data_IF_312165638585
#
_entry.id   IF_312165638585
#
_cell.length_a   1.000
_cell.length_b   1.000
_cell.length_c   1.000
_cell.angle_alpha   90.00
_cell.angle_beta   90.00
_cell.angle_gamma   90.00
#
_symmetry.space_group_name_H-M   'P 1'
#
loop_
_entity.id
_entity.type
_entity.pdbx_description
1 polymer ?
#
# COMPACT_ATOMS: atom_id res chain seq x y z
N UNK A 1 8.31 31.81 -35.77
CA UNK A 1 8.65 31.41 -34.23
C UNK A 1 7.24 31.57 -33.92
N UNK A 2 6.90 30.91 -33.69
CA UNK A 2 6.22 29.97 -32.42
C UNK A 2 5.46 29.06 -32.19
N UNK A 3 4.67 28.31 -33.11
CA UNK A 3 3.79 27.08 -33.35
C UNK A 3 4.26 26.09 -32.79
N UNK A 4 5.71 25.67 -32.69
CA UNK A 4 6.18 24.54 -31.97
C UNK A 4 6.56 25.50 -30.47
N UNK A 5 6.59 26.32 -29.93
CA UNK A 5 6.95 26.54 -28.63
C UNK A 5 5.52 26.28 -27.86
N UNK A 6 4.11 26.39 -27.84
CA UNK A 6 3.09 26.51 -27.88
C UNK A 6 2.83 25.04 -27.48
N UNK A 7 3.47 24.33 -28.53
CA UNK A 7 2.90 22.49 -28.18
C UNK A 7 4.07 22.20 -27.38
N UNK A 8 5.54 22.52 -27.19
CA UNK A 8 6.14 22.15 -25.64
C UNK A 8 5.87 22.88 -24.94
N UNK A 9 5.06 23.81 -24.51
CA UNK A 9 4.39 23.94 -22.66
C UNK A 9 3.14 23.42 -22.88
N UNK A 10 2.37 22.88 -23.83
CA UNK A 10 1.33 21.87 -23.05
C UNK A 10 1.66 20.57 -22.73
N UNK A 11 2.76 20.39 -23.36
CA UNK A 11 3.07 18.60 -22.91
C UNK A 11 3.99 18.97 -21.20
N UNK A 12 5.12 19.84 -21.75
CA UNK A 12 5.59 20.25 -20.02
C UNK A 12 4.60 20.76 -18.70
N UNK A 13 3.36 21.36 -19.34
CA UNK A 13 2.26 21.41 -18.11
C UNK A 13 1.46 20.44 -18.05
N UNK A 14 0.99 19.07 -18.70
CA UNK A 14 0.13 18.13 -18.58
C UNK A 14 1.55 17.08 -17.28
N UNK A 15 2.53 17.14 -17.53
CA UNK A 15 3.74 16.40 -17.06
C UNK A 15 3.98 17.04 -15.12
N UNK A 16 3.72 18.48 -14.66
CA UNK A 16 3.70 18.66 -14.04
C UNK A 16 2.78 19.43 -12.51
N UNK A 17 1.20 18.44 -12.81
CA UNK A 17 0.76 18.12 -11.88
C UNK A 17 0.78 17.26 -11.25
N UNK A 18 1.65 17.26 -10.21
CA UNK A 18 1.77 16.68 -8.81
C UNK A 18 -0.24 16.58 -8.41
N UNK A 19 -0.81 15.02 -8.53
CA UNK A 19 -2.00 15.26 -7.54
C UNK A 19 -2.25 15.79 -6.14
N UNK A 20 -2.65 16.81 -5.63
CA UNK A 20 -2.57 17.41 -4.56
C UNK A 20 -3.81 16.30 -3.74
N UNK A 21 -3.26 14.79 -3.32
CA UNK A 21 -3.94 14.19 -2.10
C UNK A 21 -4.42 15.26 -0.68
N UNK A 22 -5.45 14.56 -0.73
CA UNK A 22 -6.11 15.18 0.96
C UNK A 22 -5.65 14.81 1.76
N UNK A 23 -4.66 14.72 3.09
CA UNK A 23 -4.83 14.13 4.34
C UNK A 23 -5.14 13.49 4.99
N UNK A 24 -5.15 12.06 5.42
CA UNK A 24 -5.65 11.19 6.51
C UNK A 24 -4.77 11.33 7.97
N UNK A 25 -5.36 11.67 9.25
CA UNK A 25 -4.70 11.01 10.02
C UNK A 25 -5.10 9.93 10.62
N UNK A 26 -4.93 9.02 10.59
CA UNK A 26 -5.09 7.56 11.65
C UNK A 26 -4.21 7.26 12.65
N UNK A 27 -4.97 7.07 13.56
CA UNK A 27 -4.00 7.34 15.18
C UNK A 27 -2.64 8.00 14.94
N UNK A 28 -3.14 9.65 14.90
CA UNK A 28 -1.97 10.10 15.33
C UNK A 28 -0.33 10.48 13.79
N UNK A 29 -0.73 9.01 13.01
CA UNK A 29 -0.13 9.44 11.87
C UNK A 29 -0.82 9.84 10.71
N UNK A 30 -0.16 10.82 9.91
CA UNK A 30 -0.54 11.54 8.71
C UNK A 30 -0.27 10.26 7.21
N UNK A 31 -1.36 10.58 6.19
CA UNK A 31 -1.16 9.71 5.18
C UNK A 31 -2.00 10.40 3.77
N UNK A 32 -1.40 9.75 2.97
CA UNK A 32 -1.93 10.51 1.52
C UNK A 32 -3.39 10.01 1.47
N UNK A 33 -4.78 10.41 1.34
CA UNK A 33 -5.94 9.43 1.27
C UNK A 33 -6.07 8.57 0.20
N UNK A 34 -5.45 8.29 -0.74
CA UNK A 34 -4.90 7.11 -1.25
C UNK A 34 -3.54 6.20 -0.50
N UNK A 35 -3.83 6.42 0.19
CA UNK A 35 -2.35 5.67 0.75
C UNK A 35 -2.47 3.92 1.25
N UNK A 36 -3.68 3.85 1.68
CA UNK A 36 -4.01 2.39 1.91
C UNK A 36 -4.49 1.36 1.05
N UNK A 37 -4.47 0.18 1.70
CA UNK A 37 -5.41 -0.91 0.57
C UNK A 37 -6.01 -0.80 0.63
N UNK A 38 -6.44 -1.44 -0.23
CA UNK A 38 -7.70 -1.05 -1.34
C UNK A 38 -8.35 -2.35 -1.66
N UNK A 39 -7.84 -3.18 -1.23
CA UNK A 39 -8.65 -5.23 -1.52
C UNK A 39 -7.23 -5.86 -0.67
N UNK A 40 -8.68 -7.04 -1.06
CA UNK A 40 -8.33 -8.39 -0.73
C UNK A 40 -7.77 -9.35 -1.74
N UNK A 41 -6.44 -9.99 -2.31
CA UNK A 41 -6.02 -10.77 -2.89
C UNK A 41 -6.06 -12.28 -2.25
N UNK A 42 -6.25 -12.41 -1.48
CA UNK A 42 -6.29 -13.39 -0.64
C UNK A 42 -6.29 -13.82 0.39
N UNK A 43 -7.37 -14.71 1.47
CA UNK A 43 -7.42 -15.61 2.54
C UNK A 43 -6.82 -16.53 2.31
N UNK A 44 -6.53 -17.11 3.25
CA UNK A 44 -6.20 -18.63 3.87
C UNK A 44 -6.26 -18.90 5.16
N UNK A 45 -6.87 -19.56 5.58
CA UNK A 45 -7.13 -19.64 7.16
C UNK A 45 -8.68 -19.23 7.68
N UNK A 46 -8.97 -19.18 9.08
CA UNK A 46 -10.31 -18.59 9.64
C UNK A 46 -10.07 -17.04 9.99
N UNK A 47 -10.85 -16.27 8.79
CA UNK A 47 -10.38 -14.93 9.40
C UNK A 47 -11.71 -14.23 9.45
N UNK A 48 -12.07 -13.94 10.98
CA UNK A 48 -13.17 -12.77 11.44
C UNK A 48 -12.78 -11.29 10.55
N UNK A 49 -13.94 -10.87 9.60
CA UNK A 49 -13.86 -9.89 9.40
C UNK A 49 -13.12 -9.29 8.42
N UNK A 50 -11.93 -10.39 7.67
CA UNK A 50 -10.91 -10.04 7.12
C UNK A 50 -11.20 -8.57 6.00
N UNK A 51 -12.49 -8.31 5.41
CA UNK A 51 -12.71 -6.80 5.12
C UNK A 51 -12.19 -5.32 5.67
N UNK A 52 -12.25 -5.87 7.07
CA UNK A 52 -11.66 -4.59 7.93
C UNK A 52 -10.02 -3.63 7.61
N UNK A 53 -9.53 -4.53 6.93
CA UNK A 53 -8.09 -3.84 6.99
C UNK A 53 -7.99 -3.00 5.41
N UNK A 54 -9.61 -2.77 4.88
CA UNK A 54 -9.31 -2.39 3.92
C UNK A 54 -9.52 -0.94 3.90
N UNK A 55 -8.60 0.13 3.64
CA UNK A 55 -9.04 1.73 3.90
C UNK A 55 -8.54 2.27 5.21
N UNK A 56 -9.27 3.53 5.89
CA UNK A 56 -8.35 4.01 7.14
C UNK A 56 -9.16 3.90 8.26
N UNK A 57 -9.58 2.32 8.29
CA UNK A 57 -10.78 1.90 8.97
C UNK A 57 -9.79 1.56 10.92
N UNK A 58 -10.16 2.30 11.77
CA UNK A 58 -9.55 1.81 13.46
C UNK A 58 -10.74 1.14 14.35
N UNK A 59 -12.14 1.52 13.81
CA UNK A 59 -13.09 0.81 14.69
C UNK A 59 -13.76 -0.44 14.53
N UNK A 60 -12.29 -1.43 13.51
CA UNK A 60 -12.51 -2.72 13.29
C UNK A 60 -11.92 -3.39 12.85
N UNK A 61 -11.63 -4.49 13.05
CA UNK A 61 -10.78 -5.82 12.75
C UNK A 61 -10.72 -6.70 11.62
N UNK A 62 -9.66 -7.28 11.61
CA UNK A 62 -9.84 -8.72 10.48
C UNK A 62 -8.91 -9.60 12.32
N UNK A 63 -9.42 -10.36 11.98
CA UNK A 63 -9.21 -11.07 13.61
C UNK A 63 -9.05 -12.72 12.90
N UNK A 64 -7.76 -12.90 13.29
CA UNK A 64 -7.58 -14.71 13.03
C UNK A 64 -8.15 -15.41 14.48
N UNK A 65 -9.50 -16.21 13.68
CA UNK A 65 -10.13 -16.75 14.84
C UNK A 65 -11.25 -17.79 14.25
N UNK A 66 -11.29 -18.97 14.29
CA UNK A 66 -10.19 -19.51 16.16
C UNK A 66 -8.47 -19.39 15.22
N UNK A 67 -7.67 -18.98 16.15
CA UNK A 67 -6.42 -19.25 15.77
C UNK A 67 -5.90 -19.66 14.71
N UNK A 68 -5.20 -19.97 14.03
CA UNK A 68 -4.44 -20.33 12.99
C UNK A 68 -3.27 -20.47 12.54
N UNK A 69 -1.69 -20.52 12.95
CA UNK A 69 -0.34 -20.12 12.66
C UNK A 69 0.01 -20.31 11.22
N UNK A 70 -0.87 -20.67 10.20
CA UNK A 70 -0.70 -20.79 8.66
C UNK A 70 -1.47 -19.71 8.39
N UNK A 71 -2.77 -19.33 8.72
CA UNK A 71 -3.49 -18.54 8.07
C UNK A 71 -2.86 -16.81 8.17
N UNK A 72 -3.17 -16.99 6.51
CA UNK A 72 -2.99 -15.29 5.83
C UNK A 72 -3.99 -14.50 5.28
N UNK A 73 -3.42 -13.07 4.93
CA UNK A 73 -4.39 -12.16 3.94
C UNK A 73 -2.92 -11.89 3.24
N UNK A 74 -3.26 -11.99 1.97
CA UNK A 74 -2.92 -11.28 1.34
C UNK A 74 -3.46 -9.92 1.03
N UNK A 75 -2.88 -8.70 0.80
CA UNK A 75 -3.54 -7.66 0.66
C UNK A 75 -3.28 -6.74 -0.29
N UNK A 76 -3.75 -5.89 -1.05
CA UNK A 76 -2.77 -5.20 -2.62
C UNK A 76 -3.61 -3.84 -2.42
N UNK A 77 -2.60 -3.20 -3.07
CA UNK A 77 -2.32 -1.51 -3.21
C UNK A 77 -2.70 -1.71 -4.72
N UNK A 78 -3.94 -1.55 -4.89
CA UNK A 78 -4.88 -1.98 -7.24
C UNK A 78 -4.61 -0.71 -7.53
N UNK A 79 -4.68 1.07 -6.67
CA UNK A 79 -4.35 1.95 -7.57
C UNK A 79 -3.55 2.88 -6.89
N UNK A 80 -2.60 1.78 -5.85
CA UNK A 80 -1.60 3.22 -5.18
C UNK A 80 -0.71 2.01 -4.99
N UNK A 81 0.96 2.65 -4.54
CA UNK A 81 1.73 1.26 -4.15
C UNK A 81 2.65 2.41 -3.20
N UNK A 82 3.26 0.96 -2.32
CA UNK A 82 3.94 1.58 -1.32
C UNK A 82 5.48 1.41 -1.98
N UNK A 83 6.28 2.71 -1.90
CA UNK A 83 7.46 2.82 -2.27
C UNK A 83 8.66 3.00 -1.15
N UNK A 84 9.45 2.03 -1.78
CA UNK A 84 11.06 2.18 -0.87
C UNK A 84 11.68 3.78 -0.49
N UNK A 85 11.17 4.27 0.39
CA UNK A 85 12.32 5.58 0.87
C UNK A 85 13.35 5.08 1.80
N UNK A 86 13.39 6.35 2.46
CA UNK A 86 14.33 5.86 3.93
C UNK A 86 13.37 5.86 5.32
N UNK A 87 14.08 4.50 5.71
CA UNK A 87 13.66 4.54 7.08
C UNK A 87 12.03 3.63 6.62
N UNK A 88 10.84 3.22 7.97
CA UNK A 88 9.57 3.26 7.48
C UNK A 88 9.04 3.14 6.12
N UNK A 89 8.16 2.19 5.41
CA UNK A 89 7.89 2.69 4.04
C UNK A 89 6.21 2.63 4.36
N UNK A 90 5.56 1.93 5.44
CA UNK A 90 4.21 1.70 5.49
C UNK A 90 4.21 1.18 7.34
N UNK A 91 2.99 1.74 7.37
CA UNK A 91 2.63 1.10 9.00
C UNK A 91 1.30 0.23 8.47
N UNK A 92 1.14 -0.86 9.91
CA UNK A 92 0.27 -1.51 10.00
C UNK A 92 -0.37 -0.99 11.90
N UNK A 93 -1.49 -0.99 11.18
CA UNK A 93 -2.79 -0.85 12.70
C UNK A 93 -3.10 -2.11 12.98
N UNK A 94 -2.62 -2.22 14.68
CA UNK A 94 -3.08 -3.61 15.00
C UNK A 94 -4.14 -3.29 16.51
N UNK A 95 -5.05 -3.92 16.53
CA UNK A 95 -5.77 -3.81 17.87
C UNK A 95 -5.27 -4.12 18.67
N UNK A 96 -4.43 -3.80 19.32
CA UNK A 96 -3.72 -4.57 20.90
C UNK A 96 -4.00 -3.97 21.79
N UNK A 97 -5.25 -4.12 21.92
CA UNK A 97 -5.83 -2.91 23.14
C UNK A 97 -5.35 -1.93 23.67
N UNK A 98 -5.34 -1.47 24.94
CA UNK A 98 -5.23 -0.27 25.46
C UNK A 98 -4.27 0.25 26.20
N UNK A 99 -3.52 -0.68 26.27
CA UNK A 99 -1.91 -0.18 27.42
C UNK A 99 -0.71 -0.86 26.14
N UNK A 100 0.54 -0.09 27.05
CA UNK A 100 2.01 -0.75 26.59
C UNK A 100 1.96 -2.00 26.22
N UNK A 101 2.44 -2.65 25.80
CA UNK A 101 2.83 -4.07 25.55
C UNK A 101 1.76 -5.16 25.13
N UNK A 102 0.13 -4.78 25.43
CA UNK A 102 -1.07 -5.73 24.63
C UNK A 102 -1.05 -6.09 23.28
N UNK A 103 0.09 -5.21 22.31
CA UNK A 103 0.05 -5.27 21.25
C UNK A 103 0.69 -6.64 20.84
N UNK A 104 0.32 -7.24 19.51
CA UNK A 104 0.73 -8.07 18.87
C UNK A 104 1.82 -8.19 17.74
N UNK A 105 3.26 -8.80 17.39
CA UNK A 105 3.64 -8.58 16.73
C UNK A 105 3.62 -9.11 15.47
N UNK A 106 3.86 -7.96 14.05
CA UNK A 106 3.30 -8.05 13.34
C UNK A 106 4.24 -9.18 12.24
N UNK A 107 3.41 -10.35 11.67
CA UNK A 107 5.27 -10.67 10.32
C UNK A 107 3.99 -10.58 9.35
N UNK A 108 5.06 -10.46 8.59
CA UNK A 108 4.62 -9.98 7.22
C UNK A 108 5.52 -10.42 6.21
N UNK A 109 4.87 -10.87 4.89
CA UNK A 109 6.06 -11.47 4.09
C UNK A 109 5.68 -10.43 2.26
N UNK A 110 7.30 -10.11 2.03
CA UNK A 110 6.92 -9.28 0.59
C UNK A 110 8.13 -9.91 -0.10
N UNK A 111 8.15 -10.14 -1.55
CA UNK A 111 9.15 -11.21 -2.42
C UNK A 111 9.32 -12.36 -2.13
N UNK A 112 8.91 -13.06 -0.82
CA UNK A 112 8.94 -14.29 -0.22
C UNK A 112 10.16 -14.25 0.88
N UNK A 113 10.48 -12.77 1.38
CA UNK A 113 10.97 -12.57 2.69
C UNK A 113 10.41 -12.48 3.80
N UNK A 114 10.16 -13.29 5.04
CA UNK A 114 9.37 -13.41 6.00
C UNK A 114 9.88 -12.63 7.17
N UNK A 115 9.71 -11.31 7.49
CA UNK A 115 10.01 -10.56 9.12
C UNK A 115 9.00 -10.36 9.64
N UNK A 116 9.43 -10.11 10.84
CA UNK A 116 8.64 -10.15 12.03
C UNK A 116 9.02 -8.03 12.59
N UNK A 117 7.94 -7.59 12.93
CA UNK A 117 8.14 -6.55 13.90
C UNK A 117 7.54 -5.99 14.95
N UNK A 118 8.02 -5.74 15.82
CA UNK A 118 7.13 -5.12 17.25
C UNK A 118 6.38 -4.27 16.98
N UNK A 119 4.94 -4.16 17.68
CA UNK A 119 4.44 -3.00 17.37
C UNK A 119 4.58 -2.26 18.67
N UNK A 120 3.99 -0.91 18.93
CA UNK A 120 4.26 -0.37 19.55
C UNK A 120 2.61 0.60 19.89
N UNK A 121 2.54 0.89 20.89
CA UNK A 121 1.05 1.16 21.67
C UNK A 121 1.13 2.99 21.00
N UNK A 122 0.30 3.49 20.28
CA UNK A 122 0.00 4.40 19.87
C UNK A 122 -0.34 5.83 20.57
N UNK A 123 -0.80 4.81 21.74
CA UNK A 123 -1.42 6.39 22.73
C UNK A 123 -3.23 6.64 22.12
N UNK A 124 -3.33 6.39 20.66
CA UNK A 124 -4.39 6.90 20.52
C UNK A 124 -5.08 6.00 20.19
N UNK A 125 -6.66 5.61 20.21
CA UNK A 125 -7.51 5.20 19.71
C UNK A 125 -7.58 3.84 20.00
N UNK A 126 -6.68 3.38 21.15
CA UNK A 126 -6.64 1.77 21.26
C UNK A 126 -5.83 0.84 20.24
N UNK A 127 -4.95 1.83 19.56
CA UNK A 127 -4.31 0.65 18.57
C UNK A 127 -2.45 0.94 18.87
N UNK A 128 -2.16 -0.12 18.22
CA UNK A 128 -0.70 -0.07 18.08
C UNK A 128 -0.10 -0.10 16.63
N UNK A 129 1.41 0.26 16.58
CA UNK A 129 1.26 0.27 14.89
C UNK A 129 3.08 -0.43 14.86
N UNK A 130 2.88 -1.59 13.81
CA UNK A 130 4.42 -1.86 13.25
C UNK A 130 4.73 -0.94 12.07
N UNK A 131 6.10 -0.47 12.57
CA UNK A 131 6.70 0.44 11.20
C UNK A 131 7.32 -0.41 10.56
N UNK A 132 7.23 -0.86 9.26
CA UNK A 132 7.67 -1.44 7.97
C UNK A 132 8.89 -0.71 7.06
N UNK A 133 9.95 -1.24 6.97
CA UNK A 133 11.10 -0.87 6.34
C UNK A 133 11.03 -1.93 4.73
N UNK A 134 10.60 -1.33 3.78
CA UNK A 134 10.85 -2.54 2.35
C UNK A 134 12.59 -2.63 2.07
N UNK A 135 12.95 -2.22 2.55
CA UNK A 135 14.79 -2.50 2.73
C UNK A 135 15.10 -3.94 3.07
N UNK A 136 14.12 -4.22 4.46
CA UNK A 136 14.25 -5.22 4.87
C UNK A 136 13.48 -6.51 4.35
N UNK A 137 13.23 -6.67 3.11
CA UNK A 137 12.79 -7.26 2.45
C UNK A 137 13.45 -7.39 0.96
N UNK A 138 14.69 -7.07 1.12
CA UNK A 138 15.50 -6.37 -0.49
C UNK A 138 15.14 -5.55 -1.34
N UNK A 139 13.95 -4.81 -1.07
CA UNK A 139 13.23 -4.34 -2.32
C UNK A 139 14.64 -2.99 -2.56
N UNK A 140 14.85 -2.42 -3.53
CA UNK A 140 16.24 -1.56 -3.75
C UNK A 140 15.31 -0.37 -3.80
N UNK A 141 15.85 0.75 -3.50
CA UNK A 141 15.79 2.43 -3.29
C UNK A 141 15.14 2.72 -3.81
N UNK A 142 13.47 3.50 -4.15
CA UNK A 142 12.56 3.63 -5.30
C UNK A 142 11.78 2.62 -5.72
N UNK A 143 12.26 1.34 -5.28
CA UNK A 143 11.36 -0.43 -5.73
C UNK A 143 10.18 0.56 -5.25
N UNK A 144 8.90 -0.57 -6.03
CA UNK A 144 7.28 -0.76 -5.11
C UNK A 144 6.80 -1.81 -5.04
N UNK A 145 6.35 -1.77 -4.50
CA UNK A 145 5.19 -3.18 -3.47
C UNK A 145 4.07 -2.53 -3.85
N UNK A 146 3.37 -3.38 -4.64
CA UNK A 146 1.80 -3.74 -4.89
C UNK A 146 0.92 -4.91 -3.56
N UNK A 147 1.25 -5.63 -3.21
CA UNK A 147 1.19 -6.49 -2.36
C UNK A 147 1.67 -7.12 -0.99
N UNK A 148 1.18 -7.08 0.05
CA UNK A 148 1.98 -7.03 1.48
C UNK A 148 1.32 -8.74 1.48
N UNK A 149 1.87 -10.16 2.28
CA UNK A 149 0.63 -10.94 3.14
C UNK A 149 1.01 -10.68 4.37
N UNK A 150 -0.06 -10.55 5.24
CA UNK A 150 0.10 -10.47 6.61
C UNK A 150 -0.25 -11.86 7.25
N UNK A 151 0.90 -12.13 8.07
CA UNK A 151 0.30 -13.39 9.06
C UNK A 151 -0.43 -13.51 10.43
N UNK A 152 -1.42 -14.24 10.18
CA UNK A 152 -2.61 -14.85 11.27
C UNK A 152 -1.44 -14.88 13.15
N UNK A 153 -0.71 -13.96 13.80
CA UNK A 153 0.13 -14.72 14.47
C UNK A 153 -0.85 -14.74 15.72
N UNK A 154 -0.37 -15.76 16.59
CA UNK A 154 -0.77 -16.30 17.86
C UNK A 154 0.09 -15.80 19.06
N UNK A 155 0.45 -15.03 19.86
CA UNK A 155 1.27 -15.41 20.88
C UNK A 155 0.54 -15.34 21.94
N UNK A 156 -0.13 -15.25 22.03
CA UNK A 156 -1.17 -15.32 23.74
C UNK A 156 -2.83 -15.21 23.28
N UNK A 157 -3.02 -14.18 24.07
CA UNK A 157 -4.55 -13.47 24.60
C UNK A 157 -5.85 -13.54 23.19
N UNK A 158 -5.53 -13.12 22.10
CA UNK A 158 -6.23 -12.98 20.83
C UNK A 158 -5.11 -13.29 19.54
N UNK A 159 -5.55 -14.13 19.00
CA UNK A 159 -4.99 -13.88 17.44
C UNK A 159 -4.76 -12.22 17.09
N UNK A 160 -3.75 -12.21 16.21
CA UNK A 160 -3.99 -11.37 15.82
C UNK A 160 -4.93 -10.16 14.85
N UNK A 161 -4.83 -8.59 15.06
CA UNK A 161 -6.57 -8.41 14.95
C UNK A 161 -5.65 -6.53 14.25
N UNK A 162 -5.62 -7.04 12.78
CA UNK A 162 -5.33 -6.20 11.96
C UNK A 162 -6.68 -5.27 10.85
N UNK A 163 -5.88 -4.07 11.52
CA UNK A 163 -7.58 -2.49 11.48
C UNK A 163 -6.65 -2.07 9.83
N UNK A 164 -5.77 -1.85 9.89
CA UNK A 164 -5.51 -0.77 8.51
C UNK A 164 -3.88 -1.17 8.45
N UNK A 165 -3.84 -0.92 6.94
CA UNK A 165 -2.32 -0.38 6.38
C UNK A 165 -2.30 0.52 5.49
N UNK A 166 -0.99 1.33 6.16
CA UNK A 166 -1.11 2.69 4.66
C UNK A 166 0.45 2.97 4.75
N UNK A 167 0.86 3.06 3.29
CA UNK A 167 1.96 3.24 2.87
C UNK A 167 2.53 5.20 3.82
N UNK A 168 3.35 5.13 3.93
CA UNK A 168 3.71 6.64 4.47
C UNK A 168 5.04 6.84 3.22
N UNK A 169 5.49 6.28 2.05
CA UNK A 169 5.55 7.03 1.19
C UNK A 169 4.70 6.20 0.09
N UNK A 170 3.81 6.89 -0.48
CA UNK A 170 2.82 6.51 -1.34
C UNK A 170 3.29 6.67 -2.55
N UNK A 171 2.93 5.76 -3.65
CA UNK A 171 3.23 5.73 -4.84
C UNK A 171 2.01 5.98 -5.87
N UNK A 172 2.20 6.67 -7.16
CA UNK A 172 1.05 6.21 -8.10
C UNK A 172 0.95 4.87 -8.34
N UNK A 173 -0.14 3.93 -9.18
CA UNK A 173 -0.42 3.00 -9.15
C UNK A 173 0.73 2.27 -10.09
N UNK A 174 1.44 0.96 -10.17
CA UNK A 174 2.07 0.85 -10.90
C UNK A 174 1.41 0.27 -12.27
N UNK A 175 1.71 0.19 -13.56
CA UNK A 175 0.74 0.41 -14.79
C UNK A 175 0.70 -1.00 -14.84
N UNK A 176 -0.79 -1.63 -14.62
CA UNK A 176 -0.96 -3.15 -15.18
C UNK A 176 -0.65 -3.41 -16.65
N UNK A 177 0.04 -4.61 -16.73
CA UNK A 177 0.71 -5.12 -17.92
C UNK A 177 0.16 -4.30 -19.52
N UNK A 178 -1.21 -4.55 -19.32
CA UNK A 178 -2.26 -4.12 -20.30
C UNK A 178 -2.02 -2.57 -20.67
N UNK A 179 -2.20 -2.12 -19.20
CA UNK A 179 -2.27 -0.34 -19.76
C UNK A 179 -0.66 -0.16 -20.20
N UNK A 180 0.12 -0.65 -20.08
CA UNK A 180 1.72 -0.51 -20.89
C UNK A 180 1.81 -0.57 -22.16
N UNK A 181 0.45 -1.79 -22.82
CA UNK A 181 0.67 -2.33 -24.06
C UNK A 181 -0.30 -0.89 -25.00
N UNK A 182 -1.66 -0.39 -24.17
CA UNK A 182 -2.17 0.30 -24.97
C UNK A 182 -1.32 1.66 -24.86
N UNK A 183 -0.76 2.34 -24.00
CA UNK A 183 0.46 3.13 -24.29
C UNK A 183 1.23 3.18 -25.02
N UNK A 184 1.67 1.94 -25.71
CA UNK A 184 2.74 1.23 -26.59
C UNK A 184 1.93 1.48 -28.19
N UNK A 185 0.62 1.15 -28.24
CA UNK A 185 -0.26 0.82 -29.53
C UNK A 185 -0.75 2.45 -30.05
N UNK A 186 -0.55 3.64 -28.72
CA UNK A 186 -1.15 4.97 -28.71
C UNK A 186 0.11 5.74 -29.36
N UNK A 187 1.03 5.46 -29.01
CA UNK A 187 2.26 5.55 -29.61
C UNK A 187 3.03 5.41 -31.20
N UNK A 188 2.29 3.91 -31.54
CA UNK A 188 2.40 3.58 -32.39
C UNK A 188 1.28 4.13 -33.68
N UNK A 189 -0.25 4.08 -33.30
CA UNK A 189 -0.77 4.69 -33.80
C UNK A 189 -0.63 6.30 -34.36
N UNK A 190 -0.30 7.11 -33.47
CA UNK A 190 0.36 8.33 -33.64
C UNK A 190 1.32 9.00 -34.77
N UNK A 191 2.26 7.30 -34.97
CA UNK A 191 3.84 7.52 -35.43
C UNK A 191 3.09 7.57 -36.94
N UNK A 192 2.34 6.38 -37.07
CA UNK A 192 1.44 6.13 -38.19
C UNK A 192 0.73 7.21 -39.34
N UNK A 193 -0.54 7.77 -38.50
CA UNK A 193 -0.68 8.98 -39.01
C UNK A 193 -0.28 10.26 -39.73
N UNK A 194 1.10 10.71 -38.85
CA UNK A 194 1.72 11.68 -39.40
C UNK A 194 2.41 11.38 -41.15
N UNK A 195 2.60 9.84 -40.87
CA UNK A 195 3.07 9.93 -42.30
C UNK A 195 2.13 9.87 -43.43
N UNK A 196 0.30 9.73 -43.02
CA UNK A 196 -0.87 10.13 -44.17
C UNK A 196 -1.11 11.41 -44.61
N UNK A 197 -0.35 12.24 -44.00
CA UNK A 197 -0.86 13.67 -44.08
C UNK A 197 0.61 14.40 -45.19
N UNK A 198 1.57 13.77 -46.02
CA UNK A 198 1.90 13.98 -47.03
C UNK A 198 1.68 13.34 -48.37
N UNK A 199 0.11 12.92 -48.32
CA UNK A 199 -0.42 13.09 -50.36
C UNK A 199 -0.88 14.40 -50.55
#
# INVERSE_FOLDING_TARGET
>A
MSRGLWMVAAVVLVLGCAAANASIVLAGQVYDDNAFVDEIIAIHGSWTNPAAVIGPNIMSYAQNNPPDAEAYLLVGFADNSIVNGAGPDFVLHEAGGTLPGEGEPAKITINGVTNTYPTVYSGVGGTHRAYIDLGDFGVAPGGRVAAVQLWGLYSGLSGTEFMAIGALNNGEPIPAPGAMWLVGVGLCVLRGSRRLTKA
#
